data_IF_726389827326
#
_entry.id   IF_726389827326
#
_cell.length_a   1.000
_cell.length_b   1.000
_cell.length_c   1.000
_cell.angle_alpha   90.00
_cell.angle_beta   90.00
_cell.angle_gamma   90.00
#
_symmetry.space_group_name_H-M   'P 1'
#
loop_
_entity.id
_entity.type
_entity.pdbx_description
1 polymer ?
#
# COMPACT_ATOMS: atom_id res chain seq x y z
N UNK A 1 1.46 -18.11 8.13
CA UNK A 1 3.00 -17.50 8.69
C UNK A 1 3.11 -16.12 8.56
N UNK A 2 2.25 -15.22 8.84
CA UNK A 2 1.82 -13.72 8.78
C UNK A 2 3.23 -12.60 9.50
N UNK A 3 4.30 -13.34 9.33
CA UNK A 3 5.49 -12.60 10.49
C UNK A 3 6.12 -11.29 9.59
N UNK A 4 5.63 -11.10 7.97
CA UNK A 4 6.57 -10.42 7.28
C UNK A 4 5.92 -8.56 7.30
N UNK A 5 4.12 -8.77 7.92
CA UNK A 5 3.81 -7.47 7.52
C UNK A 5 3.26 -6.85 9.04
N UNK A 6 4.24 -6.78 9.78
CA UNK A 6 4.19 -5.62 10.41
C UNK A 6 5.24 -5.07 10.64
N UNK A 7 6.22 -4.71 9.56
CA UNK A 7 7.40 -3.46 9.80
C UNK A 7 5.99 -1.98 9.79
N UNK A 8 5.87 -2.15 11.09
CA UNK A 8 5.93 -0.65 11.80
C UNK A 8 6.68 0.36 11.45
N UNK A 9 6.17 1.34 10.82
CA UNK A 9 6.27 2.74 10.39
C UNK A 9 7.02 3.51 11.23
N UNK A 10 6.58 3.15 12.35
CA UNK A 10 7.32 3.83 14.01
C UNK A 10 8.66 3.01 14.13
N UNK A 11 9.31 1.57 13.88
CA UNK A 11 10.14 0.72 14.21
C UNK A 11 11.26 1.12 13.18
N UNK A 12 10.39 1.01 11.94
CA UNK A 12 11.66 1.26 10.40
C UNK A 12 12.72 2.60 10.93
N UNK A 13 11.40 3.93 11.53
CA UNK A 13 12.09 4.82 11.26
C UNK A 13 12.89 5.51 12.47
N UNK A 14 13.04 4.69 13.28
CA UNK A 14 13.77 4.74 14.60
C UNK A 14 15.41 5.28 14.54
N UNK A 15 15.60 6.15 15.10
CA UNK A 15 17.51 6.28 15.18
C UNK A 15 17.85 6.36 16.30
N UNK A 16 16.95 5.72 17.78
CA UNK A 16 17.46 5.79 18.90
C UNK A 16 18.20 4.02 19.44
N UNK A 17 17.98 3.13 18.26
CA UNK A 17 18.18 1.67 18.81
C UNK A 17 18.16 1.23 17.55
N UNK A 18 19.58 0.14 17.51
CA UNK A 18 19.76 -0.63 16.11
C UNK A 18 18.59 -0.75 15.04
N UNK A 19 18.86 -0.42 13.89
CA UNK A 19 17.67 -0.19 12.95
C UNK A 19 18.18 0.12 11.57
N UNK A 20 17.39 0.45 10.92
CA UNK A 20 17.35 0.99 9.68
C UNK A 20 17.97 2.55 9.94
N UNK A 21 17.14 3.30 10.43
CA UNK A 21 17.15 4.83 10.90
C UNK A 21 18.41 5.11 12.09
N UNK A 22 18.81 3.90 12.37
CA UNK A 22 20.09 4.06 13.06
C UNK A 22 21.30 4.24 11.74
N UNK A 23 21.45 2.96 11.00
CA UNK A 23 22.37 3.06 10.10
C UNK A 23 22.24 4.72 9.12
N UNK A 24 21.15 5.33 8.81
CA UNK A 24 21.12 6.45 8.34
C UNK A 24 21.60 7.21 9.14
N UNK A 25 21.39 7.37 10.37
CA UNK A 25 21.57 8.18 11.29
C UNK A 25 23.73 8.27 11.30
N UNK A 26 24.40 6.65 11.55
CA UNK A 26 25.80 6.70 11.45
C UNK A 26 26.45 7.05 9.79
N UNK A 27 25.65 7.79 8.66
CA UNK A 27 25.62 8.06 7.44
C UNK A 27 25.71 6.81 6.82
N UNK A 28 25.31 5.70 7.00
CA UNK A 28 25.85 4.55 5.88
C UNK A 28 24.80 4.80 4.65
N UNK A 29 25.83 4.78 3.52
CA UNK A 29 25.03 4.78 2.33
C UNK A 29 24.41 3.47 1.41
N UNK A 30 24.75 2.05 1.69
CA UNK A 30 24.28 1.30 1.85
C UNK A 30 24.01 0.18 3.18
N UNK A 31 23.29 -0.58 2.84
CA UNK A 31 23.04 -1.44 4.28
C UNK A 31 24.05 -2.17 4.87
N UNK A 32 23.80 -2.52 5.98
CA UNK A 32 24.82 -2.97 6.67
C UNK A 32 24.69 -4.44 7.42
N UNK A 33 26.02 -5.59 7.36
CA UNK A 33 25.60 -6.47 7.90
C UNK A 33 24.80 -6.20 9.11
N UNK A 34 25.32 -5.78 9.89
CA UNK A 34 25.14 -5.53 11.82
C UNK A 34 24.09 -4.49 11.84
N UNK A 35 22.92 -4.47 12.83
CA UNK A 35 22.39 -3.84 12.87
C UNK A 35 22.82 -1.97 13.38
N UNK A 36 23.46 -1.88 14.44
CA UNK A 36 24.02 -1.22 14.80
C UNK A 36 25.24 -0.39 13.83
N UNK A 37 25.83 -0.61 12.91
CA UNK A 37 26.45 -0.87 12.15
C UNK A 37 27.90 -0.35 12.52
N UNK A 38 28.09 -1.83 13.16
CA UNK A 38 29.78 -1.76 13.48
C UNK A 38 30.94 -1.99 12.20
N UNK A 39 31.62 -1.25 12.68
CA UNK A 39 32.92 -1.18 11.70
C UNK A 39 33.90 -2.49 11.21
N UNK A 40 33.68 -3.25 12.09
CA UNK A 40 34.48 -4.81 12.02
C UNK A 40 33.66 -5.48 11.19
N UNK A 41 32.68 -5.24 10.75
CA UNK A 41 32.03 -6.23 9.91
C UNK A 41 31.94 -5.17 8.47
N UNK A 42 30.87 -5.74 7.09
CA UNK A 42 30.34 -5.55 6.45
C UNK A 42 29.37 -4.05 6.56
N UNK A 43 29.99 -2.99 5.70
CA UNK A 43 28.93 -1.76 6.08
C UNK A 43 28.06 -2.01 4.41
N UNK A 44 28.18 -3.32 3.38
CA UNK A 44 27.59 -3.03 2.25
C UNK A 44 27.28 -4.70 2.21
N UNK A 45 26.22 -5.03 2.61
CA UNK A 45 25.05 -6.20 2.90
C UNK A 45 24.05 -6.06 2.74
N UNK A 46 23.37 -7.01 1.80
CA UNK A 46 21.89 -7.17 1.17
C UNK A 46 20.85 -7.86 2.82
N UNK A 47 21.49 -8.74 3.00
CA UNK A 47 20.39 -9.06 4.18
C UNK A 47 19.30 -8.83 4.79
N UNK A 48 19.67 -7.38 5.22
CA UNK A 48 18.90 -6.17 5.68
C UNK A 48 17.80 -5.91 5.24
N UNK A 49 17.83 -6.05 3.09
CA UNK A 49 16.84 -5.57 2.50
C UNK A 49 15.28 -5.87 2.44
N UNK A 50 14.89 -6.63 3.66
CA UNK A 50 13.30 -6.88 3.54
C UNK A 50 12.64 -6.12 3.65
N UNK A 51 13.40 -4.51 4.10
CA UNK A 51 12.40 -3.34 4.25
C UNK A 51 11.98 -3.00 2.65
N UNK A 52 12.77 -3.27 1.79
CA UNK A 52 12.12 -3.07 0.20
C UNK A 52 10.76 -3.75 -0.11
N UNK A 53 10.97 -4.73 0.80
CA UNK A 53 9.48 -5.65 0.65
C UNK A 53 8.36 -4.77 1.06
N UNK A 54 8.23 -4.48 2.48
CA UNK A 54 7.50 -3.43 2.57
C UNK A 54 6.89 -2.02 2.08
N UNK A 55 8.18 -1.34 1.00
CA UNK A 55 8.01 -0.29 0.73
C UNK A 55 6.90 -0.91 -0.46
N UNK A 56 6.96 -1.78 -1.33
CA UNK A 56 6.25 -2.53 -2.30
C UNK A 56 4.95 -3.24 -1.77
N UNK A 57 4.72 -4.20 -1.26
CA UNK A 57 3.75 -4.31 -0.39
C UNK A 57 2.78 -3.68 0.46
N UNK A 58 3.72 -3.50 1.29
CA UNK A 58 2.90 -2.55 2.37
C UNK A 58 2.55 -0.84 1.66
N UNK A 59 3.81 -0.07 1.35
CA UNK A 59 3.36 1.38 1.67
C UNK A 59 2.98 1.07 0.45
N UNK A 60 3.55 1.16 -0.78
CA UNK A 60 2.64 0.98 -2.36
C UNK A 60 1.87 0.17 -2.35
N UNK A 61 1.59 -0.76 -1.44
CA UNK A 61 0.50 -1.93 -1.77
C UNK A 61 0.39 -2.39 -2.72
N UNK A 62 1.34 -2.64 -3.56
CA UNK A 62 1.55 -3.60 -4.69
C UNK A 62 1.95 -4.81 -4.48
N UNK A 63 0.96 -6.09 -4.30
CA UNK A 63 1.10 -7.47 -4.51
C UNK A 63 0.63 -8.25 -5.57
N UNK A 64 1.04 -9.17 -5.37
CA UNK A 64 0.85 -10.79 -6.22
C UNK A 64 -0.65 -11.24 -6.04
N UNK A 65 -1.38 -11.61 -6.26
CA UNK A 65 -2.64 -12.59 -5.72
C UNK A 65 -1.99 -13.96 -5.20
N UNK A 66 -2.32 -14.83 -4.52
CA UNK A 66 -1.98 -16.11 -4.15
C UNK A 66 -1.61 -17.27 -5.30
N UNK A 67 -2.80 -17.17 -5.78
CA UNK A 67 -2.96 -18.18 -6.63
C UNK A 67 -2.38 -17.44 -8.45
N UNK A 68 -1.69 -16.34 -8.19
CA UNK A 68 -1.37 -15.87 -9.66
C UNK A 68 0.00 -16.41 -9.93
N UNK A 69 0.14 -16.25 -11.04
CA UNK A 69 1.83 -16.07 -11.82
C UNK A 69 2.19 -14.74 -12.54
N UNK A 70 3.25 -14.19 -12.23
CA UNK A 70 4.01 -13.33 -12.78
C UNK A 70 3.22 -11.76 -13.19
N UNK A 71 2.09 -11.53 -11.88
CA UNK A 71 1.28 -10.72 -11.76
C UNK A 71 0.21 -10.54 -12.94
N UNK A 72 0.13 -11.78 -13.01
CA UNK A 72 -1.46 -11.57 -14.22
C UNK A 72 -2.79 -11.42 -13.84
N UNK A 73 -2.90 -11.25 -12.16
CA UNK A 73 -3.66 -10.66 -11.09
C UNK A 73 -3.09 -10.17 -9.98
N UNK A 74 -3.61 -9.42 -9.95
CA UNK A 74 -2.70 -8.07 -8.98
C UNK A 74 -3.89 -7.90 -7.43
N UNK A 75 -2.66 -7.02 -6.64
CA UNK A 75 -3.54 -6.87 -5.20
C UNK A 75 -2.97 -5.42 -5.02
N UNK A 76 -4.00 -4.38 -4.81
CA UNK A 76 -3.26 -3.29 -4.93
C UNK A 76 -4.28 -3.05 -3.26
N UNK A 77 -3.58 -2.72 -2.46
CA UNK A 77 -4.09 -2.74 -0.92
C UNK A 77 -2.90 -1.69 0.73
N UNK A 78 -2.75 -0.45 -0.66
CA UNK A 78 -1.66 0.22 0.20
C UNK A 78 -1.91 0.97 1.88
N UNK A 79 -1.44 0.31 2.72
CA UNK A 79 -0.65 0.41 3.99
C UNK A 79 -0.76 2.48 4.42
N UNK A 80 -2.21 2.78 4.43
CA UNK A 80 -2.06 4.29 5.20
C UNK A 80 -2.11 4.53 6.71
N UNK A 81 -0.71 4.48 7.20
CA UNK A 81 0.17 4.40 8.17
C UNK A 81 0.81 5.65 8.49
N UNK A 82 0.44 6.02 9.82
CA UNK A 82 1.79 7.00 10.83
C UNK A 82 1.07 8.25 10.29
N UNK A 83 2.25 9.01 10.29
CA UNK A 83 2.42 10.30 9.90
C UNK A 83 2.43 10.44 8.11
N UNK A 84 2.66 9.20 7.18
CA UNK A 84 2.78 9.12 5.74
C UNK A 84 1.56 9.66 5.11
N UNK A 85 1.21 10.69 4.61
CA UNK A 85 0.54 11.36 3.76
C UNK A 85 0.15 11.15 2.14
N UNK A 86 1.31 10.49 2.19
CA UNK A 86 1.16 9.98 0.18
C UNK A 86 2.92 9.01 -0.10
N UNK A 87 2.41 8.37 -0.76
CA UNK A 87 3.39 7.74 -1.74
C UNK A 87 3.64 7.00 -3.34
N UNK A 88 4.28 7.07 -3.74
CA UNK A 88 4.55 6.53 -5.04
C UNK A 88 5.28 5.79 -5.59
N UNK A 89 4.57 4.41 -6.19
CA UNK A 89 5.52 3.05 -6.78
C UNK A 89 5.07 2.71 -7.16
N UNK A 90 6.00 2.40 -8.10
CA UNK A 90 6.00 1.59 -9.73
C UNK A 90 6.48 0.28 -9.77
N UNK A 91 5.93 -0.53 -10.16
CA UNK A 91 6.52 -2.20 -10.34
C UNK A 91 6.57 -2.64 -11.48
N UNK A 92 8.15 -3.37 -12.02
CA UNK A 92 7.96 -3.64 -13.75
C UNK A 92 7.87 -5.13 -13.94
N UNK A 93 6.37 -5.59 -14.25
CA UNK A 93 5.98 -6.51 -14.52
C UNK A 93 6.03 -7.07 -15.56
N UNK A 94 6.43 -8.09 -16.46
CA UNK A 94 6.33 -9.03 -17.22
C UNK A 94 4.98 -8.11 -18.25
N UNK A 95 3.84 -7.92 -17.78
CA UNK A 95 3.10 -7.13 -18.58
C UNK A 95 2.97 -5.65 -18.54
N UNK A 96 4.20 -5.44 -18.30
CA UNK A 96 4.44 -3.14 -17.86
C UNK A 96 4.74 -3.03 -16.91
N UNK A 97 4.46 -1.77 -16.53
CA UNK A 97 4.43 -0.74 -15.39
C UNK A 97 3.38 -1.09 -14.43
N UNK A 98 2.95 -1.27 -13.14
CA UNK A 98 2.12 -1.18 -12.27
C UNK A 98 2.63 -0.34 -11.54
N UNK A 99 1.27 0.51 -11.34
CA UNK A 99 1.48 1.75 -10.22
C UNK A 99 0.43 1.85 -9.46
N UNK A 100 0.51 2.20 -8.48
CA UNK A 100 0.41 2.60 -7.01
C UNK A 100 0.73 4.01 -7.01
N UNK A 101 -0.04 5.32 -6.93
CA UNK A 101 0.11 6.45 -6.19
C UNK A 101 -0.70 6.61 -5.26
N UNK A 102 -1.03 7.24 -4.15
CA UNK A 102 -2.07 7.65 -3.15
C UNK A 102 -1.53 8.99 -2.61
N UNK A 103 -2.18 9.65 -1.73
CA UNK A 103 -2.37 11.03 -0.96
C UNK A 103 -3.68 10.63 -0.42
N UNK A 104 -3.21 11.46 1.26
CA UNK A 104 -4.18 11.52 2.26
C UNK A 104 -4.07 12.91 2.27
N UNK A 105 -5.90 13.98 2.61
CA UNK A 105 -5.77 15.11 3.55
C UNK A 105 -7.10 14.71 3.81
N UNK A 106 -6.36 14.94 5.21
CA UNK A 106 -7.40 14.66 6.69
C UNK A 106 -7.75 13.42 6.38
N UNK A 107 -8.97 12.85 5.63
CA UNK A 107 -9.84 11.06 6.11
C UNK A 107 -10.01 11.12 4.19
N UNK A 108 -9.44 12.02 3.32
CA UNK A 108 -9.82 11.94 1.65
C UNK A 108 -8.55 11.17 1.59
N UNK A 109 -8.55 10.62 0.83
CA UNK A 109 -7.81 9.55 0.15
C UNK A 109 -8.21 9.53 -1.10
N UNK A 110 -6.91 10.16 -2.33
CA UNK A 110 -7.18 10.13 -3.45
C UNK A 110 -5.80 8.89 -3.83
N UNK A 111 -6.14 8.41 -5.20
CA UNK A 111 -5.27 6.70 -5.56
C UNK A 111 -5.18 7.24 -6.79
N UNK A 112 -4.29 6.94 -7.55
CA UNK A 112 -3.68 6.84 -8.84
C UNK A 112 -3.40 5.36 -9.43
N UNK A 113 -3.68 4.40 -9.89
CA UNK A 113 -3.69 3.14 -10.17
C UNK A 113 -3.63 3.08 -11.39
N UNK A 114 -2.33 2.40 -11.58
CA UNK A 114 -1.79 2.30 -13.17
C UNK A 114 -1.77 -0.06 -13.35
N UNK A 115 -2.66 0.00 -14.54
CA UNK A 115 -3.05 -1.86 -14.16
C UNK A 115 -2.59 -2.34 -15.90
N UNK A 116 -0.92 -2.53 -15.84
CA UNK A 116 -0.88 -3.11 -17.53
C UNK A 116 -1.87 -3.77 -17.95
N UNK A 117 -1.76 -3.68 -19.13
CA UNK A 117 -2.61 -4.59 -20.65
C UNK A 117 -2.34 -5.97 -20.08
N UNK A 118 -3.85 -7.14 -20.52
CA UNK A 118 -3.98 -8.32 -20.50
C UNK A 118 -3.67 -8.85 -19.00
N UNK A 119 -3.58 -7.74 -17.90
CA UNK A 119 -3.85 -7.86 -16.76
C UNK A 119 -4.97 -7.60 -16.06
N UNK A 120 -5.71 -7.93 -14.71
CA UNK A 120 -6.42 -7.37 -14.11
C UNK A 120 -6.14 -7.09 -12.45
N UNK A 121 -6.35 -6.29 -11.76
CA UNK A 121 -6.65 -6.08 -10.05
C UNK A 121 -7.81 -5.61 -9.15
N UNK A 122 -7.21 -7.05 -7.96
CA UNK A 122 -7.94 -6.06 -6.90
C UNK A 122 -7.64 -5.00 -6.16
N UNK A 123 -8.42 -3.96 -6.18
CA UNK A 123 -8.42 -2.42 -5.10
C UNK A 123 -8.99 -2.86 -3.91
N UNK A 124 -8.13 -2.50 -3.29
CA UNK A 124 -8.69 -2.81 -1.25
C UNK A 124 -8.86 -1.33 -1.29
N UNK A 125 -10.25 -0.93 -0.63
CA UNK A 125 -10.39 0.65 -0.60
C UNK A 125 -10.76 0.56 1.05
N UNK A 126 -10.33 1.88 2.20
CA UNK A 126 -10.46 1.97 3.08
C UNK A 126 -11.47 2.38 4.14
N UNK A 127 -13.04 2.42 3.21
CA UNK A 127 -14.32 2.20 3.26
C UNK A 127 -15.43 1.38 3.00
N UNK A 128 -16.09 1.01 4.02
CA UNK A 128 -17.48 0.58 3.26
C UNK A 128 -18.55 1.20 2.80
N UNK A 129 -18.28 2.35 2.75
CA UNK A 129 -19.24 3.47 1.87
C UNK A 129 -18.93 3.56 0.95
N UNK A 130 -19.63 3.09 -0.06
CA UNK A 130 -19.81 3.16 -1.46
C UNK A 130 -20.06 4.08 -1.91
N UNK A 131 -20.85 4.84 -1.45
CA UNK A 131 -21.42 6.43 -1.90
C UNK A 131 -19.95 7.60 -1.88
N UNK A 132 -18.90 7.24 -0.88
CA UNK A 132 -17.39 7.96 -0.95
C UNK A 132 -16.83 8.14 -1.80
N UNK A 133 -17.23 6.65 -2.68
CA UNK A 133 -16.11 6.44 -3.76
C UNK A 133 -16.34 6.88 -4.71
N UNK A 134 -15.39 7.27 -5.72
CA UNK A 134 -15.87 7.98 -7.05
C UNK A 134 -14.18 7.54 -8.28
N UNK A 135 -14.75 7.39 -9.14
CA UNK A 135 -13.34 6.76 -10.13
C UNK A 135 -13.68 8.17 -11.24
N UNK A 136 -12.79 8.61 -11.71
CA UNK A 136 -12.82 9.96 -12.62
C UNK A 136 -13.90 11.00 -12.03
N UNK A 137 -14.32 11.11 -10.34
CA UNK A 137 -15.41 12.04 -10.35
C UNK A 137 -16.66 11.50 -10.26
N UNK A 138 -17.02 10.65 -11.63
CA UNK A 138 -18.33 9.68 -10.98
C UNK A 138 -18.67 8.43 -9.95
N UNK A 139 -19.81 8.60 -9.08
CA UNK A 139 -19.91 7.27 -8.52
C UNK A 139 -19.39 6.04 -9.11
N UNK A 140 -18.52 5.05 -8.12
CA UNK A 140 -17.95 4.25 -8.75
C UNK A 140 -19.30 2.78 -8.84
N UNK A 141 -20.55 3.12 -8.11
CA UNK A 141 -21.62 1.99 -8.54
C UNK A 141 -22.11 2.06 -10.15
N UNK A 142 -21.74 3.49 -10.89
CA UNK A 142 -22.09 3.97 -12.28
C UNK A 142 -21.03 3.35 -12.91
N UNK A 143 -19.53 2.82 -12.67
CA UNK A 143 -18.89 2.21 -13.75
C UNK A 143 -18.84 0.73 -14.00
N UNK A 144 -19.10 0.48 -15.09
CA UNK A 144 -19.58 -1.10 -15.31
C UNK A 144 -18.20 -1.56 -15.87
N UNK A 145 -17.08 -1.03 -15.52
CA UNK A 145 -15.86 -1.55 -15.71
C UNK A 145 -14.90 -2.51 -14.32
N UNK A 146 -15.90 -2.10 -13.42
CA UNK A 146 -15.71 -1.82 -11.73
C UNK A 146 -16.60 -2.84 -11.30
N UNK A 147 -15.76 -4.01 -10.75
CA UNK A 147 -17.04 -4.76 -9.97
C UNK A 147 -16.57 -4.79 -8.70
N UNK A 148 -17.69 -4.72 -8.13
CA UNK A 148 -17.43 -4.83 -6.42
C UNK A 148 -17.20 -6.20 -6.38
N UNK A 149 -16.63 -7.16 -5.30
CA UNK A 149 -16.00 -8.44 -5.15
C UNK A 149 -17.13 -9.07 -3.33
N UNK A 150 -16.36 -7.97 -2.11
CA UNK A 150 -16.58 -8.20 -0.94
C UNK A 150 -16.20 -7.24 0.19
N UNK A 151 -16.19 -7.59 1.05
CA UNK A 151 -15.44 -6.89 2.39
C UNK A 151 -14.39 -7.68 2.84
N UNK A 152 -13.16 -7.12 3.02
CA UNK A 152 -12.61 -8.00 3.73
C UNK A 152 -11.22 -7.00 4.90
N UNK A 153 -11.28 -7.27 6.11
CA UNK A 153 -10.72 -6.76 7.04
C UNK A 153 -10.84 -4.87 6.92
N UNK A 154 -12.58 -4.59 7.41
CA UNK A 154 -12.59 -3.23 7.29
C UNK A 154 -12.48 -2.49 5.82
N UNK A 155 -11.81 -3.13 4.58
CA UNK A 155 -11.94 -2.10 3.43
C UNK A 155 -12.45 -2.84 2.65
N UNK A 156 -13.36 -2.18 1.56
CA UNK A 156 -14.40 -3.04 0.34
C UNK A 156 -13.44 -3.32 -0.92
N UNK A 157 -13.86 -4.14 -1.48
CA UNK A 157 -12.23 -5.30 -2.54
C UNK A 157 -13.81 -4.99 -3.95
N UNK A 158 -12.97 -4.32 -5.05
CA UNK A 158 -13.24 -3.97 -5.91
C UNK A 158 -12.09 -4.48 -7.26
N UNK A 159 -12.89 -5.04 -8.19
CA UNK A 159 -12.10 -5.58 -9.70
C UNK A 159 -11.75 -4.86 -10.48
N UNK A 160 -10.55 -4.92 -11.25
CA UNK A 160 -10.76 -3.86 -12.37
C UNK A 160 -9.81 -4.90 -13.03
N UNK A 161 -10.11 -4.29 -14.87
CA UNK A 161 -9.25 -5.26 -15.33
C UNK A 161 -8.02 -3.54 -15.76
N UNK A 162 -7.56 -3.66 -17.17
CA UNK A 162 -6.30 -2.72 -17.22
C UNK A 162 -6.52 -1.39 -17.55
N UNK A 163 -6.14 -0.80 -17.72
CA UNK A 163 -6.31 1.05 -17.42
C UNK A 163 -5.41 1.35 -16.80
N UNK A 164 -6.07 2.53 -16.67
CA UNK A 164 -5.43 4.11 -15.87
C UNK A 164 -6.65 4.46 -14.88
N UNK A 165 -6.71 4.71 -13.35
CA UNK A 165 -8.14 4.72 -12.86
C UNK A 165 -7.23 6.04 -11.63
N UNK A 166 -8.18 6.67 -11.26
CA UNK A 166 -8.04 8.11 -11.01
C UNK A 166 -9.64 8.00 -9.52
N UNK A 167 -9.14 7.01 -8.25
CA UNK A 167 -10.07 7.19 -7.04
C UNK A 167 -10.00 8.34 -5.85
N UNK A 168 -10.91 8.95 -6.04
CA UNK A 168 -11.14 9.51 -4.58
C UNK A 168 -11.99 8.50 -3.77
N UNK A 169 -11.59 8.80 -2.40
CA UNK A 169 -12.66 8.07 -1.43
C UNK A 169 -12.41 9.27 -0.16
N UNK A 170 -13.92 8.98 0.75
CA UNK A 170 -13.10 9.78 2.36
C UNK A 170 -13.25 7.82 3.06
N UNK A 171 -12.23 7.91 3.66
CA UNK A 171 -11.48 6.42 5.05
C UNK A 171 -12.81 6.91 5.87
N UNK A 172 -13.12 5.74 6.39
CA UNK A 172 -14.10 5.38 7.95
C UNK A 172 -12.84 5.28 8.61
N UNK A 173 -13.27 5.64 10.11
CA UNK A 173 -12.35 5.46 11.06
C UNK A 173 -13.01 4.52 12.02
N UNK A 174 -12.15 3.77 11.94
CA UNK A 174 -12.28 2.37 12.63
C UNK A 174 -11.87 2.78 13.92
N UNK A 175 -12.45 1.85 15.31
CA UNK A 175 -12.06 2.02 16.55
C UNK A 175 -10.78 0.76 16.46
N UNK A 176 -9.89 0.52 17.49
CA UNK A 176 -9.55 -0.65 18.04
C UNK A 176 -10.07 -1.74 18.14
N UNK A 177 -11.33 -1.91 17.85
CA UNK A 177 -11.91 -2.98 17.71
C UNK A 177 -12.22 -3.46 16.69
N UNK A 178 -11.87 -2.26 15.39
CA UNK A 178 -12.29 -2.79 14.28
C UNK A 178 -13.86 -1.92 13.95
N UNK A 179 -14.46 -1.55 14.42
CA UNK A 179 -15.89 -1.07 14.75
C UNK A 179 -15.92 0.27 14.31
N UNK A 180 -16.61 0.82 13.06
CA UNK A 180 -16.55 2.17 12.35
C UNK A 180 -17.28 3.02 13.51
N UNK A 181 -16.38 3.64 13.66
CA UNK A 181 -16.45 4.94 15.01
C UNK A 181 -16.86 6.26 14.79
N UNK A 182 -17.20 7.03 12.67
CA UNK A 182 -17.76 7.96 12.59
C UNK A 182 -17.95 7.38 11.03
N UNK A 183 -19.15 6.78 10.28
CA UNK A 183 -19.56 6.79 8.97
C UNK A 183 -19.62 8.38 8.39
N UNK A 184 -18.95 8.50 7.64
CA UNK A 184 -19.74 9.71 6.79
C UNK A 184 -20.92 9.14 6.62
N UNK A 185 -22.17 10.12 7.48
CA UNK A 185 -23.52 10.38 7.22
C UNK A 185 -23.65 11.06 5.42
N UNK A 186 -24.75 9.61 5.09
CA UNK A 186 -25.31 9.56 3.90
C UNK A 186 -26.11 11.64 3.55
N UNK A 187 -25.60 12.31 2.92
CA UNK A 187 -26.76 13.03 2.63
C UNK A 187 -27.11 12.49 1.29
#
# INVERSE_FOLDING_TARGET
MNFVLAADIKTNNRDDVPGYGFQLKKRATALTESWPALEEVSNNHLMLGHIMEWFYNGLGGIKQQPNSVAFKELLVSPAIVGDITHAKTSFFSPYGIIKSEWSLEGMNLSMHIEVPFNTRAIICFPTLNRNSITENGKPIDLQKDIQYISVDNGKSLYRVGSGKYSFRLRMDVFNAKGEIIKAVETL
#
